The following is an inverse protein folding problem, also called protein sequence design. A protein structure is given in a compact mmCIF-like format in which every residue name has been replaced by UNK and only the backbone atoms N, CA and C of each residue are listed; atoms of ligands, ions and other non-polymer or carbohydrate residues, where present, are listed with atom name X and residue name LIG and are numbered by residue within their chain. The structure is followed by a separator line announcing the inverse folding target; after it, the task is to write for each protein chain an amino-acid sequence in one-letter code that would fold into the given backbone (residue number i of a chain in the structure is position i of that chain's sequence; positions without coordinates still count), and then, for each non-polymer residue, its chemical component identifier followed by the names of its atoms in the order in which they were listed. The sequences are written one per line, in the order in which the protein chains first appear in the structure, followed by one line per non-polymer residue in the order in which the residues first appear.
data_IF_936898391316
#
_entry.id   IF_936898391316
#
_cell.length_a   1.000
_cell.length_b   1.000
_cell.length_c   1.000
_cell.angle_alpha   90.00
_cell.angle_beta   90.00
_cell.angle_gamma   90.00
#
_symmetry.space_group_name_H-M   'P 1'
#
loop_
_entity.id
_entity.type
_entity.pdbx_description
1 polymer ?
#
# COMPACT_ATOMS: atom_id res chain seq x y z
N UNK A 1 8.81 -3.34 1.47
CA UNK A 1 9.37 -4.49 1.14
C UNK A 1 8.12 -5.25 2.00
N UNK A 2 7.46 -6.23 1.73
CA UNK A 2 7.00 -8.04 2.40
C UNK A 2 8.22 -8.66 2.37
N UNK A 3 8.07 -9.78 3.58
CA UNK A 3 8.80 -10.75 3.93
C UNK A 3 7.13 -11.94 3.86
N UNK A 4 7.20 -13.32 3.07
CA UNK A 4 6.44 -14.23 3.37
C UNK A 4 6.83 -15.07 4.96
N UNK A 5 5.69 -15.37 5.68
CA UNK A 5 5.67 -16.12 6.82
C UNK A 5 5.22 -17.16 6.41
N UNK A 6 3.94 -17.03 5.35
CA UNK A 6 3.68 -18.71 5.37
C UNK A 6 4.67 -19.53 4.99
N UNK A 7 4.12 -21.23 5.36
CA UNK A 7 4.75 -22.23 4.82
C UNK A 7 4.87 -22.50 3.57
N UNK A 8 4.57 -21.62 2.05
CA UNK A 8 4.56 -22.25 0.82
C UNK A 8 5.18 -20.77 0.14
N UNK A 9 4.73 -21.05 -1.54
CA UNK A 9 4.98 -19.71 -2.16
C UNK A 9 3.43 -19.35 -1.88
N UNK A 10 3.37 -18.36 -1.98
CA UNK A 10 2.27 -17.11 -2.49
C UNK A 10 2.41 -15.69 -3.33
N UNK A 11 1.14 -15.68 -3.68
CA UNK A 11 1.36 -14.87 -5.23
C UNK A 11 -0.43 -13.53 -4.28
N UNK A 12 0.60 -12.14 -4.38
CA UNK A 12 -0.39 -11.06 -3.56
C UNK A 12 -0.61 -10.26 -5.10
N UNK A 13 -1.69 -9.73 -4.69
CA UNK A 13 -2.12 -8.38 -5.69
C UNK A 13 -2.68 -7.40 -4.94
N UNK A 14 -2.08 -5.89 -5.46
CA UNK A 14 -2.49 -4.81 -4.87
C UNK A 14 -3.67 -4.43 -5.08
N UNK A 15 -4.19 -3.97 -4.12
CA UNK A 15 -5.76 -3.15 -4.06
C UNK A 15 -5.22 -1.56 -3.55
N UNK A 16 -6.00 -0.63 -3.67
CA UNK A 16 -5.51 0.31 -3.25
C UNK A 16 -6.78 1.36 -3.31
N UNK A 17 -7.15 1.61 -2.06
CA UNK A 17 -7.81 3.04 -1.22
C UNK A 17 -7.59 4.34 -1.36
N UNK A 18 -7.55 5.09 -2.48
CA UNK A 18 -6.52 6.01 -2.44
C UNK A 18 -7.64 7.57 -1.60
N UNK A 19 -6.82 7.82 -0.62
CA UNK A 19 -7.30 8.87 -0.16
C UNK A 19 -7.54 9.79 -1.13
N UNK A 20 -8.61 11.10 -0.54
CA UNK A 20 -9.30 11.79 -1.62
C UNK A 20 -8.69 13.18 -1.73
N UNK A 21 -8.53 13.41 -3.59
CA UNK A 21 -7.66 14.11 -3.66
C UNK A 21 -6.30 13.75 -4.44
N UNK A 22 -6.23 12.57 -4.11
CA UNK A 22 -4.57 11.82 -4.71
C UNK A 22 -5.12 10.66 -5.98
N UNK A 23 -3.70 10.93 -6.35
CA UNK A 23 -3.48 9.45 -7.42
C UNK A 23 -2.17 8.57 -6.41
N UNK A 24 -2.21 7.00 -6.18
CA UNK A 24 -1.10 5.93 -5.95
C UNK A 24 -1.11 5.42 -6.95
N UNK A 25 -0.01 5.19 -7.84
CA UNK A 25 0.91 4.22 -8.44
C UNK A 25 1.54 3.24 -7.18
N UNK A 26 1.47 1.62 -7.75
CA UNK A 26 2.34 0.72 -6.67
C UNK A 26 2.98 -0.22 -8.14
N UNK A 27 3.81 -0.19 -7.89
CA UNK A 27 5.19 -1.18 -8.75
C UNK A 27 6.37 -1.95 -8.12
N UNK A 28 5.85 -3.25 -8.54
CA UNK A 28 4.77 -4.17 -9.08
C UNK A 28 3.92 -3.89 -8.38
N UNK A 29 2.77 -4.05 -9.45
CA UNK A 29 1.25 -4.44 -8.83
C UNK A 29 0.80 -6.28 -8.09
N UNK A 30 1.95 -6.83 -8.58
CA UNK A 30 1.69 -8.43 -8.24
C UNK A 30 3.23 -9.01 -7.63
N UNK A 31 2.77 -9.30 -6.31
CA UNK A 31 4.23 -10.09 -5.86
C UNK A 31 4.14 -11.15 -5.79
N UNK A 32 5.43 -12.27 -6.40
CA UNK A 32 4.80 -13.48 -6.51
C UNK A 32 6.29 -14.21 -5.20
N UNK A 33 5.93 -14.80 -3.93
CA UNK A 33 6.67 -15.25 -3.56
C UNK A 33 6.90 -16.69 -3.42
N UNK A 34 8.33 -17.82 -3.71
CA UNK A 34 7.90 -18.96 -4.53
C UNK A 34 8.34 -19.89 -2.84
N UNK A 35 8.81 -19.03 -1.75
CA UNK A 35 9.04 -19.78 -0.28
C UNK A 35 8.76 -18.64 0.30
N UNK A 36 8.71 -19.59 1.74
CA UNK A 36 8.86 -18.96 3.36
C UNK A 36 9.96 -18.04 3.49
N UNK A 37 10.20 -16.84 4.01
CA UNK A 37 11.01 -15.63 4.05
C UNK A 37 11.41 -15.11 2.85
N UNK A 38 11.02 -15.26 2.12
CA UNK A 38 11.39 -14.77 0.39
C UNK A 38 10.91 -13.39 0.96
N UNK A 39 12.09 -12.22 0.15
CA UNK A 39 11.37 -10.75 0.34
C UNK A 39 11.05 -10.19 -0.82
N UNK A 40 9.79 -9.27 -1.45
CA UNK A 40 9.57 -8.69 -2.79
C UNK A 40 9.73 -7.05 -1.87
N UNK A 41 10.32 -6.35 -2.73
CA UNK A 41 10.13 -4.95 -2.96
C UNK A 41 9.27 -4.48 -3.69
N UNK A 42 8.51 -3.36 -3.20
CA UNK A 42 7.50 -2.64 -4.36
C UNK A 42 7.58 -1.17 -3.62
N UNK A 43 7.30 -0.42 -4.77
CA UNK A 43 7.56 1.03 -4.63
C UNK A 43 6.15 1.48 -4.67
N UNK A 44 5.43 2.53 -3.67
CA UNK A 44 4.14 3.44 -3.76
C UNK A 44 4.51 4.90 -3.64
N UNK A 45 3.94 5.26 -5.24
CA UNK A 45 4.64 6.93 -5.69
C UNK A 45 2.57 7.54 -5.58
N UNK A 46 2.97 8.63 -4.48
CA UNK A 46 1.72 9.47 -4.51
C UNK A 46 2.01 10.78 -4.49
N UNK A 47 1.08 10.84 -5.22
CA UNK A 47 0.70 12.40 -6.09
C UNK A 47 -0.95 12.81 -5.01
N UNK A 48 -0.77 14.26 -4.65
CA UNK A 48 -1.90 15.26 -4.12
C UNK A 48 -1.83 16.22 -4.35
N UNK A 49 -2.92 16.86 -4.34
CA UNK A 49 -3.31 18.22 -4.32
C UNK A 49 -3.51 18.86 -3.28
N UNK A 50 -2.73 20.02 -2.49
CA UNK A 50 -2.95 20.43 -1.22
C UNK A 50 -4.06 21.46 -1.75
N UNK A 51 -5.02 21.12 -1.28
CA UNK A 51 -6.06 22.40 -1.44
C UNK A 51 -5.92 22.86 0.20
N UNK A 52 -6.59 24.74 0.32
CA UNK A 52 -6.25 25.00 1.42
C UNK A 52 -7.24 24.85 2.85
N UNK A 53 -8.42 24.17 2.28
CA UNK A 53 -9.35 23.59 3.12
C UNK A 53 -8.32 22.73 4.00
N UNK A 54 -8.31 22.32 5.72
CA UNK A 54 -7.63 21.49 6.25
C UNK A 54 -8.86 20.09 6.04
N UNK A 55 -8.16 19.24 5.18
CA UNK A 55 -9.10 17.81 5.11
C UNK A 55 -7.75 16.73 5.29
N UNK A 56 -8.23 15.94 6.44
CA UNK A 56 -7.74 15.16 6.45
C UNK A 56 -7.77 13.68 5.49
N UNK A 57 -7.34 13.83 4.60
CA UNK A 57 -7.64 12.25 3.84
C UNK A 57 -6.86 10.95 4.19
N UNK A 58 -8.02 10.11 3.94
CA UNK A 58 -7.64 8.62 4.75
C UNK A 58 -7.71 7.70 3.11
N UNK A 59 -6.76 6.78 3.06
CA UNK A 59 -6.85 5.48 2.30
C UNK A 59 -5.91 4.00 2.73
N UNK A 60 -5.29 3.33 1.68
CA UNK A 60 -4.92 2.08 2.07
C UNK A 60 -4.35 1.66 0.74
N UNK A 61 -3.05 0.77 1.31
CA UNK A 61 -2.99 -0.05 -0.10
C UNK A 61 -3.16 -1.60 0.72
N UNK A 62 -3.76 -2.50 0.08
CA UNK A 62 -4.06 -4.12 0.46
C UNK A 62 -3.71 -5.00 -0.21
N UNK A 63 -2.56 -5.45 0.21
CA UNK A 63 -1.99 -7.13 -0.52
C UNK A 63 -2.98 -8.52 -0.22
N UNK A 64 -3.78 -8.43 -1.56
CA UNK A 64 -4.68 -9.75 -1.22
C UNK A 64 -4.09 -10.96 -2.04
N UNK A 65 -4.27 -12.30 -1.18
CA UNK A 65 -3.34 -13.21 -1.64
C UNK A 65 -4.14 -14.07 -2.66
N UNK A 66 -3.81 -13.98 -4.08
CA UNK A 66 -4.76 -14.65 -5.00
C UNK A 66 -5.46 -15.48 -4.84
N UNK A 67 -4.90 -16.78 -4.20
CA UNK A 67 -5.48 -18.09 -3.90
C UNK A 67 -5.61 -18.40 -2.72
N UNK A 68 -5.68 -17.59 -1.22
CA UNK A 68 -5.42 -17.87 -0.31
C UNK A 68 -6.62 -16.74 0.38
N UNK A 69 -5.67 -16.35 2.26
CA UNK A 69 -7.03 -15.73 2.58
C UNK A 69 -6.33 -14.57 3.64
N UNK A 70 -5.04 -14.03 3.06
CA UNK A 70 -4.58 -13.23 3.54
C UNK A 70 -4.59 -11.95 3.19
N UNK A 71 -5.02 -11.01 3.45
CA UNK A 71 -4.92 -9.46 3.36
C UNK A 71 -4.24 -8.70 4.13
N UNK A 72 -2.87 -8.03 3.78
CA UNK A 72 -2.26 -7.09 4.27
C UNK A 72 -2.43 -5.84 4.18
N UNK A 73 -3.21 -4.96 5.03
CA UNK A 73 -3.23 -3.94 4.69
C UNK A 73 -2.56 -2.79 5.72
N UNK A 74 -2.19 -1.45 4.98
CA UNK A 74 -1.11 -0.59 5.58
C UNK A 74 -2.10 0.67 4.72
N UNK A 75 -2.24 1.37 6.03
CA UNK A 75 -3.35 2.69 5.72
C UNK A 75 -2.47 3.61 5.20
N UNK A 76 -2.95 4.97 4.72
CA UNK A 76 -2.29 5.71 3.91
C UNK A 76 -2.77 6.93 4.67
N UNK A 77 -2.13 8.24 5.27
CA UNK A 77 -3.18 9.87 5.62
C UNK A 77 -2.21 10.76 4.91
N UNK A 78 -3.00 11.42 4.40
CA UNK A 78 -2.51 12.72 4.02
C UNK A 78 -3.13 13.83 4.89
N UNK A 79 -2.17 14.42 5.64
CA UNK A 79 -2.33 15.81 6.68
C UNK A 79 -1.93 17.03 6.02
N UNK A 80 -2.11 18.07 6.41
CA UNK A 80 -2.01 19.47 6.54
C UNK A 80 -0.21 19.23 6.88
N UNK A 81 0.50 19.54 6.68
CA UNK A 81 1.77 20.09 6.78
C UNK A 81 1.67 21.08 8.41
N UNK A 82 1.67 20.72 9.81
CA UNK A 82 2.23 21.71 10.74
C UNK A 82 3.24 22.14 10.78
N UNK A 83 3.41 23.94 10.32
CA UNK A 83 4.06 24.55 10.66
C UNK A 83 4.71 24.63 11.70
N UNK A 84 5.79 24.29 12.04
CA UNK A 84 6.59 24.67 13.08
C UNK A 84 7.15 25.80 13.37
N UNK A 85 6.08 26.34 14.07
CA UNK A 85 6.66 28.03 14.63
C UNK A 85 7.44 28.20 15.79
#
# INVERSE_FOLDING_TARGET
TLTNVGSGGATYRAEVERPKGSTIVVSPERLVFGSKHEKRSYSLTIRYRSNSEFVIADGSITWIEENGKHRVRSPIVISPGVGDD
#
